data_IF_195544931297
#
_entry.id   IF_195544931297
#
_cell.length_a   1.000
_cell.length_b   1.000
_cell.length_c   1.000
_cell.angle_alpha   90.00
_cell.angle_beta   90.00
_cell.angle_gamma   90.00
#
_symmetry.space_group_name_H-M   'P 1'
#
loop_
_entity.id
_entity.type
_entity.pdbx_description
1 polymer ?
#
# COMPACT_ATOMS: atom_id res chain seq x y z
N UNK A 1 31.32 0.18 14.89
CA UNK A 1 30.46 0.51 15.73
C UNK A 1 29.46 -0.70 16.49
N UNK A 2 29.09 -0.25 17.63
CA UNK A 2 28.50 -1.60 18.22
C UNK A 2 26.77 -2.20 17.83
N UNK A 3 26.29 -3.35 18.24
CA UNK A 3 25.38 -3.84 17.84
C UNK A 3 24.17 -3.26 18.65
N UNK A 4 24.42 -2.60 19.95
CA UNK A 4 23.70 -1.74 21.05
C UNK A 4 23.42 -0.61 20.34
N UNK A 5 24.69 0.10 19.84
CA UNK A 5 24.05 1.55 19.39
C UNK A 5 23.44 1.43 18.11
N UNK A 6 23.47 0.39 17.14
CA UNK A 6 22.19 0.27 16.23
C UNK A 6 21.32 -0.23 16.74
N UNK A 7 21.10 -1.33 17.56
CA UNK A 7 19.20 -1.27 18.09
C UNK A 7 18.86 -0.37 19.19
N UNK A 8 19.58 1.08 19.87
CA UNK A 8 19.07 1.89 20.51
C UNK A 8 18.28 2.80 19.07
N UNK A 9 19.71 2.82 18.45
CA UNK A 9 19.43 3.56 17.36
C UNK A 9 17.51 3.59 16.89
N UNK A 10 17.60 2.33 16.10
CA UNK A 10 16.23 1.76 15.86
C UNK A 10 14.84 1.64 16.90
N UNK A 11 14.78 1.48 17.79
CA UNK A 11 14.11 2.05 18.90
C UNK A 11 13.77 3.47 18.61
N UNK A 12 15.01 4.40 19.16
CA UNK A 12 14.59 6.13 19.03
C UNK A 12 13.94 5.95 17.87
N UNK A 13 14.16 6.28 16.81
CA UNK A 13 13.25 5.98 15.58
C UNK A 13 12.24 5.52 15.24
N UNK A 14 11.85 4.19 16.13
CA UNK A 14 10.91 3.74 16.31
C UNK A 14 9.66 4.42 17.64
N UNK A 15 10.34 4.77 18.21
CA UNK A 15 9.35 5.73 19.02
C UNK A 15 9.10 6.96 19.02
N UNK A 16 9.93 7.64 17.71
CA UNK A 16 9.53 9.22 17.68
C UNK A 16 8.53 9.07 16.25
N UNK A 17 8.36 7.81 15.39
CA UNK A 17 7.83 7.29 14.43
C UNK A 17 6.06 7.26 15.37
N UNK A 18 6.14 6.26 16.08
CA UNK A 18 4.69 5.70 17.06
C UNK A 18 3.86 7.13 17.55
N UNK A 19 4.68 8.58 17.99
CA UNK A 19 4.54 9.25 18.36
C UNK A 19 3.84 10.28 17.47
N UNK A 20 4.47 10.09 15.97
CA UNK A 20 3.63 11.03 15.00
C UNK A 20 2.35 10.62 14.61
N UNK A 21 2.65 8.95 14.54
CA UNK A 21 1.31 8.06 14.22
C UNK A 21 0.33 7.86 15.14
N UNK A 22 0.46 8.17 16.75
CA UNK A 22 -0.60 8.47 17.11
C UNK A 22 -1.09 10.05 17.14
N UNK A 23 -0.13 10.97 17.17
CA UNK A 23 -1.12 12.11 16.85
C UNK A 23 -1.77 12.05 15.63
N UNK A 24 -1.28 11.69 14.45
CA UNK A 24 -1.78 11.98 13.15
C UNK A 24 -3.08 11.38 13.39
N UNK A 25 -3.33 9.92 13.76
CA UNK A 25 -4.28 9.37 13.80
C UNK A 25 -4.96 10.18 14.62
N UNK A 26 -5.07 10.46 15.52
CA UNK A 26 -6.15 11.21 16.30
C UNK A 26 -7.05 12.19 15.73
N UNK A 27 -6.02 12.92 14.51
CA UNK A 27 -6.98 14.26 14.33
C UNK A 27 -7.31 14.23 12.74
N UNK A 28 -6.31 13.14 12.28
CA UNK A 28 -6.23 13.32 10.44
C UNK A 28 -7.02 11.72 10.38
N UNK A 29 -7.42 11.83 8.44
CA UNK A 29 -7.75 10.80 7.80
C UNK A 29 -6.45 9.66 7.63
N UNK A 30 -6.03 8.42 7.55
CA UNK A 30 -5.35 8.01 7.08
C UNK A 30 -5.34 6.27 6.67
N UNK A 31 -4.61 6.12 5.77
CA UNK A 31 -5.04 4.63 5.36
C UNK A 31 -4.34 3.53 5.95
N UNK A 32 -4.59 2.28 6.30
CA UNK A 32 -3.72 1.10 7.01
C UNK A 32 -3.97 0.05 6.05
N UNK A 33 -2.63 -0.56 5.91
CA UNK A 33 -2.16 -1.42 4.82
C UNK A 33 -1.62 -2.76 5.55
N UNK A 34 -1.83 -3.59 5.72
CA UNK A 34 -0.73 -5.09 6.17
C UNK A 34 -0.99 -6.08 5.40
N UNK A 35 -0.22 -6.74 5.66
CA UNK A 35 0.33 -7.92 4.78
C UNK A 35 0.98 -9.08 5.38
N UNK A 36 1.27 -10.40 4.54
CA UNK A 36 1.56 -11.68 5.68
C UNK A 36 2.85 -11.83 5.07
N UNK A 37 4.01 -11.37 5.99
CA UNK A 37 5.28 -11.70 5.62
C UNK A 37 5.88 -13.11 5.91
N UNK A 38 6.34 -13.45 5.30
CA UNK A 38 6.72 -14.88 5.73
C UNK A 38 8.67 -14.80 5.54
N UNK A 39 9.65 -14.81 6.85
CA UNK A 39 10.44 -14.48 6.74
C UNK A 39 11.09 -16.03 6.98
N UNK A 40 11.76 -16.44 6.09
CA UNK A 40 13.09 -17.84 6.10
C UNK A 40 14.23 -17.40 6.44
N UNK A 41 14.48 -18.28 7.43
CA UNK A 41 16.05 -18.53 8.45
C UNK A 41 16.63 -19.73 7.56
N UNK A 42 17.42 -19.52 6.49
CA UNK A 42 18.24 -20.60 5.88
C UNK A 42 19.37 -21.20 6.83
N UNK A 43 19.21 -22.57 7.19
CA UNK A 43 20.88 -22.80 7.69
C UNK A 43 21.74 -23.18 6.53
N UNK A 44 22.77 -22.64 6.27
CA UNK A 44 23.35 -23.66 5.46
C UNK A 44 24.01 -24.88 5.67
N UNK A 45 23.58 -25.54 6.43
CA UNK A 45 24.06 -27.21 7.17
C UNK A 45 23.01 -27.31 8.35
N UNK A 46 22.33 -28.20 7.59
CA UNK A 46 20.92 -28.97 7.75
C UNK A 46 21.48 -30.11 8.89
N UNK A 47 21.15 -30.18 10.20
CA UNK A 47 20.97 -31.23 11.32
C UNK A 47 20.15 -31.69 11.57
N UNK A 48 19.80 -32.47 12.24
CA UNK A 48 18.67 -33.58 12.99
C UNK A 48 17.48 -32.27 13.69
N UNK A 49 18.31 -31.36 14.60
CA UNK A 49 18.12 -30.39 15.56
C UNK A 49 18.39 -28.43 14.95
N UNK A 50 18.54 -28.55 13.69
CA UNK A 50 19.29 -27.32 13.04
C UNK A 50 18.69 -27.43 11.91
N UNK A 51 17.51 -27.18 11.76
CA UNK A 51 16.84 -27.21 10.36
C UNK A 51 16.49 -25.61 9.79
N UNK A 52 16.29 -25.43 8.95
CA UNK A 52 15.58 -24.37 8.09
C UNK A 52 14.15 -24.38 8.69
N UNK A 53 13.74 -22.84 9.24
CA UNK A 53 12.93 -23.24 9.73
C UNK A 53 11.86 -21.45 9.11
N UNK A 54 11.13 -21.50 8.94
CA UNK A 54 9.98 -20.14 8.48
C UNK A 54 9.40 -19.65 9.35
N UNK A 55 9.21 -18.35 9.97
CA UNK A 55 8.19 -17.77 10.32
C UNK A 55 7.22 -17.07 9.77
N UNK A 56 6.08 -17.23 10.24
CA UNK A 56 5.03 -16.07 9.46
C UNK A 56 4.70 -15.12 10.71
N UNK A 57 4.52 -14.16 9.99
CA UNK A 57 3.98 -12.81 10.85
C UNK A 57 3.27 -11.83 10.18
N UNK A 58 2.89 -10.90 10.58
CA UNK A 58 2.01 -9.23 10.10
C UNK A 58 3.02 -8.68 9.96
N UNK A 59 3.00 -7.73 8.83
CA UNK A 59 3.95 -6.52 8.78
C UNK A 59 2.42 -5.29 8.28
N UNK A 60 2.45 -4.08 9.01
CA UNK A 60 1.52 -3.10 8.73
C UNK A 60 2.01 -1.48 8.43
N UNK A 61 1.61 -1.23 8.11
CA UNK A 61 1.77 0.66 8.05
C UNK A 61 0.62 1.56 7.69
N UNK A 62 0.70 2.45 7.98
CA UNK A 62 -0.09 3.51 8.17
C UNK A 62 0.34 4.52 7.03
N UNK A 63 -0.51 5.25 6.34
CA UNK A 63 -0.25 5.96 5.47
C UNK A 63 -1.03 7.43 5.63
N UNK A 64 -0.33 8.46 5.60
CA UNK A 64 -1.06 9.69 5.93
C UNK A 64 -1.58 9.64 4.48
N UNK A 65 -2.77 10.73 4.61
CA UNK A 65 -3.32 11.31 3.53
C UNK A 65 -3.26 12.58 3.56
N UNK A 66 -2.25 13.79 2.73
CA UNK A 66 -1.44 14.34 2.87
C UNK A 66 -3.03 15.49 2.64
N UNK A 67 -3.14 17.25 3.26
CA UNK A 67 -3.77 17.41 3.07
C UNK A 67 -5.18 18.15 2.04
N UNK A 68 -3.48 18.35 0.83
CA UNK A 68 -4.14 18.64 -0.24
C UNK A 68 -4.77 17.52 -1.50
N UNK A 69 -4.89 16.31 -0.63
CA UNK A 69 -5.50 15.12 -1.48
C UNK A 69 -7.21 14.94 -0.91
N UNK A 70 -7.28 15.85 -0.25
CA UNK A 70 -8.38 15.21 0.68
C UNK A 70 -9.95 16.02 -0.05
N UNK A 71 -9.60 17.11 -1.13
CA UNK A 71 -10.77 17.52 -2.42
C UNK A 71 -9.91 16.89 -3.98
N UNK A 72 -9.19 16.02 -3.90
CA UNK A 72 -8.44 15.46 -5.36
C UNK A 72 -9.81 15.14 -6.05
N UNK A 73 -9.54 15.70 -7.28
CA UNK A 73 -10.96 15.04 -8.01
C UNK A 73 -11.75 13.98 -8.24
N UNK A 74 -13.08 13.32 -7.45
CA UNK A 74 -13.23 12.12 -7.57
C UNK A 74 -13.01 11.71 -9.18
N UNK A 75 -12.21 10.68 -9.87
CA UNK A 75 -12.15 10.26 -10.93
C UNK A 75 -13.64 10.00 -10.97
N UNK A 76 -14.85 10.51 -11.74
CA UNK A 76 -15.82 10.18 -11.69
C UNK A 76 -15.98 9.06 -12.98
N UNK A 77 -16.67 7.93 -12.54
CA UNK A 77 -16.29 7.07 -13.75
C UNK A 77 -16.96 7.80 -15.21
N UNK A 78 -17.72 8.66 -15.20
CA UNK A 78 -18.03 10.09 -16.50
C UNK A 78 -17.05 10.57 -17.15
N UNK A 79 -16.26 10.94 -16.58
CA UNK A 79 -14.84 11.26 -17.64
C UNK A 79 -14.35 10.57 -18.23
N UNK A 80 -13.74 8.79 -17.74
CA UNK A 80 -13.82 8.39 -18.32
C UNK A 80 -13.99 7.72 -19.88
N UNK A 81 -15.20 8.48 -19.92
CA UNK A 81 -16.10 7.56 -21.23
C UNK A 81 -16.01 8.87 -22.18
N UNK A 82 -15.72 9.91 -21.90
CA UNK A 82 -15.69 11.73 -22.84
C UNK A 82 -14.77 11.37 -23.99
N UNK A 83 -15.30 11.95 -25.00
CA UNK A 83 -14.81 11.76 -26.06
C UNK A 83 -13.49 12.78 -26.05
N UNK A 84 -13.48 13.25 -25.14
CA UNK A 84 -12.39 14.47 -25.46
C UNK A 84 -11.04 14.29 -24.51
N UNK A 85 -11.45 13.16 -23.19
CA UNK A 85 -10.89 12.93 -22.52
C UNK A 85 -9.65 11.39 -23.05
N UNK A 86 -10.80 10.32 -23.90
CA UNK A 86 -10.20 9.33 -24.92
C UNK A 86 -9.28 10.03 -25.82
N UNK A 87 -9.66 11.46 -26.25
CA UNK A 87 -8.74 12.16 -27.24
C UNK A 87 -7.66 12.63 -26.73
N UNK A 88 -7.59 12.80 -25.42
CA UNK A 88 -6.34 13.11 -24.47
C UNK A 88 -5.54 12.06 -24.84
N UNK A 89 -6.19 10.64 -23.54
CA UNK A 89 -5.85 9.57 -23.68
C UNK A 89 -4.80 9.20 -24.55
N UNK A 90 -5.46 9.59 -26.16
CA UNK A 90 -4.67 8.78 -27.35
C UNK A 90 -3.50 9.42 -27.81
N UNK A 91 -3.37 11.09 -27.48
CA UNK A 91 -2.29 12.15 -27.29
C UNK A 91 -1.46 11.38 -26.80
N UNK A 92 -1.71 11.20 -25.02
CA UNK A 92 -1.04 10.70 -24.40
C UNK A 92 -0.07 9.26 -24.71
N UNK A 93 -0.64 8.46 -25.01
CA UNK A 93 -0.24 7.10 -25.66
C UNK A 93 0.44 7.10 -26.82
N UNK A 94 0.17 7.80 -27.93
CA UNK A 94 1.17 8.22 -28.89
C UNK A 94 2.69 8.89 -28.30
N UNK A 95 2.50 10.07 -28.10
CA UNK A 95 3.89 10.42 -26.67
C UNK A 95 4.73 9.72 -26.13
N UNK A 96 3.86 8.51 -25.22
CA UNK A 96 4.82 7.36 -24.65
C UNK A 96 5.34 6.42 -25.70
N UNK A 97 4.87 5.93 -26.50
CA UNK A 97 5.60 5.27 -28.04
C UNK A 97 6.15 6.15 -28.36
N UNK A 98 6.35 6.98 -28.76
CA UNK A 98 7.30 8.08 -29.09
C UNK A 98 8.52 8.05 -28.62
N UNK A 99 8.47 8.37 -27.26
CA UNK A 99 9.41 8.61 -26.59
C UNK A 99 10.31 7.46 -26.05
N UNK A 100 9.31 6.35 -25.48
CA UNK A 100 9.80 4.70 -25.79
C UNK A 100 10.73 4.63 -27.21
N UNK A 101 10.55 4.99 -28.20
CA UNK A 101 11.27 5.05 -29.63
C UNK A 101 12.52 5.68 -29.89
N UNK A 102 13.09 6.95 -29.40
CA UNK A 102 14.08 7.66 -29.31
C UNK A 102 14.75 7.23 -28.14
N UNK A 103 14.10 6.51 -27.41
CA UNK A 103 15.50 6.16 -25.98
C UNK A 103 15.70 4.85 -26.96
N UNK A 104 15.19 4.11 -27.93
CA UNK A 104 16.48 3.32 -28.18
C UNK A 104 17.57 3.12 -28.91
N UNK A 105 18.15 2.21 -29.25
CA UNK A 105 20.14 2.46 -30.05
C UNK A 105 19.51 3.08 -31.30
N UNK A 106 18.74 2.25 -31.99
CA UNK A 106 18.29 2.82 -33.59
C UNK A 106 18.24 4.58 -33.76
N UNK A 107 17.27 4.75 -32.26
CA UNK A 107 17.00 6.47 -32.71
C UNK A 107 17.59 7.47 -31.45
N UNK A 108 18.63 6.92 -31.13
CA UNK A 108 19.11 7.47 -30.37
C UNK A 108 20.01 9.00 -30.74
N UNK A 109 20.52 8.71 -32.13
CA UNK A 109 21.10 9.59 -33.00
C UNK A 109 20.21 10.16 -33.61
N UNK A 110 18.57 10.31 -33.73
CA UNK A 110 17.89 11.12 -34.69
C UNK A 110 17.73 12.35 -34.22
N UNK A 111 18.53 12.88 -35.62
CA UNK A 111 18.49 14.44 -35.65
C UNK A 111 17.69 15.50 -35.16
N UNK A 112 15.81 14.96 -35.12
CA UNK A 112 14.89 16.13 -35.20
C UNK A 112 14.35 15.65 -33.58
N UNK A 113 15.36 14.52 -32.76
CA UNK A 113 14.77 14.44 -30.93
C UNK A 113 14.10 14.97 -30.44
N UNK A 114 13.95 16.18 -30.71
CA UNK A 114 13.93 17.16 -29.63
C UNK A 114 13.17 18.17 -30.05
N UNK A 115 12.60 17.51 -31.50
CA UNK A 115 11.42 18.84 -32.18
C UNK A 115 10.60 19.10 -31.38
N UNK A 116 9.74 20.04 -31.48
CA UNK A 116 8.57 20.45 -30.50
C UNK A 116 7.18 19.80 -31.30
N UNK A 117 7.61 19.02 -32.41
CA UNK A 117 6.13 18.23 -32.75
C UNK A 117 6.79 16.42 -32.28
N UNK A 118 7.39 16.38 -31.56
CA UNK A 118 7.49 15.29 -30.74
C UNK A 118 7.80 15.57 -29.00
N UNK A 119 7.40 16.65 -28.72
CA UNK A 119 6.85 17.37 -27.19
C UNK A 119 6.30 16.54 -27.09
N UNK A 120 6.00 15.82 -25.69
CA UNK A 120 5.46 14.75 -24.91
C UNK A 120 4.15 15.71 -24.66
N UNK A 121 2.81 15.74 -24.64
CA UNK A 121 1.62 16.05 -24.21
C UNK A 121 1.71 16.63 -22.82
N UNK A 122 1.06 17.13 -22.29
CA UNK A 122 0.84 17.65 -20.78
C UNK A 122 -0.42 16.51 -20.08
N UNK A 123 0.39 16.51 -19.07
CA UNK A 123 -0.29 15.49 -18.38
C UNK A 123 -1.86 15.33 -18.03
N UNK A 124 -2.26 14.41 -18.32
CA UNK A 124 -3.78 14.44 -17.90
C UNK A 124 -3.80 14.34 -16.42
N UNK A 125 -4.46 15.06 -15.66
CA UNK A 125 -4.49 15.05 -14.30
C UNK A 125 -2.54 15.07 -14.12
N UNK A 126 -1.64 15.67 -14.14
CA UNK A 126 -0.87 15.61 -13.13
C UNK A 126 -0.76 15.33 -11.71
N UNK A 127 -0.10 14.53 -11.29
CA UNK A 127 -0.41 14.19 -9.73
C UNK A 127 0.90 15.73 -9.29
N UNK A 128 0.13 15.91 -8.32
CA UNK A 128 0.89 17.21 -7.69
C UNK A 128 2.00 16.90 -7.10
N UNK A 129 3.56 17.45 -7.50
CA UNK A 129 4.74 17.25 -7.08
C UNK A 129 5.41 18.27 -5.80
N UNK A 130 6.23 17.78 -5.29
CA UNK A 130 7.03 18.90 -4.23
C UNK A 130 6.96 18.21 -3.21
N UNK A 131 7.89 18.92 -1.79
CA UNK A 131 8.06 18.08 -0.79
C UNK A 131 6.52 18.06 0.01
N UNK A 132 5.38 18.99 -0.67
CA UNK A 132 4.30 19.33 0.12
C UNK A 132 3.04 18.20 -0.05
N UNK A 133 3.44 17.51 -0.95
CA UNK A 133 3.23 16.33 -1.72
C UNK A 133 3.48 15.09 -1.32
N UNK A 134 3.96 15.01 -0.63
CA UNK A 134 5.32 13.89 -0.06
C UNK A 134 4.23 13.10 0.82
N UNK A 135 3.97 11.49 0.67
CA UNK A 135 3.09 11.16 1.44
C UNK A 135 3.98 9.87 1.97
N UNK A 136 3.66 10.51 3.54
CA UNK A 136 4.43 9.88 4.66
C UNK A 136 3.66 8.33 4.93
N UNK A 137 4.76 7.28 5.28
CA UNK A 137 4.45 6.34 5.15
C UNK A 137 5.30 5.63 6.96
N UNK A 138 4.66 5.13 7.56
CA UNK A 138 4.73 5.16 9.34
C UNK A 138 4.58 3.21 8.93
N UNK A 139 5.98 2.64 9.12
CA UNK A 139 5.66 1.44 9.06
C UNK A 139 5.74 0.79 10.65
N UNK A 140 4.75 -0.26 11.51
CA UNK A 140 4.72 -0.39 12.02
C UNK A 140 5.73 -1.81 12.53
N UNK A 141 6.23 -2.11 13.72
CA UNK A 141 6.92 -3.36 13.88
C UNK A 141 6.34 -5.04 13.27
N UNK A 142 6.69 -5.58 12.91
CA UNK A 142 6.52 -6.91 12.53
C UNK A 142 6.19 -7.70 13.37
N UNK A 143 4.87 -8.36 13.73
CA UNK A 143 4.02 -9.37 14.98
C UNK A 143 3.85 -10.47 14.57
N UNK A 144 4.34 -11.48 15.03
CA UNK A 144 4.62 -12.90 14.73
C UNK A 144 2.70 -13.20 14.68
N UNK A 145 1.92 -12.40 14.36
CA UNK A 145 0.23 -13.16 13.83
C UNK A 145 0.31 -13.28 12.71
N UNK A 146 -0.36 -14.66 12.40
CA UNK A 146 -0.86 -15.54 11.54
C UNK A 146 -2.17 -15.08 10.54
N UNK A 147 -2.06 -13.96 9.88
CA UNK A 147 -3.46 -13.85 9.01
C UNK A 147 -4.16 -15.15 8.33
N UNK A 148 -3.65 -16.03 8.15
CA UNK A 148 -4.81 -17.31 8.33
C UNK A 148 -6.38 -17.97 8.68
N UNK A 149 -6.45 -17.17 9.75
CA UNK A 149 -7.80 -17.13 10.42
C UNK A 149 -8.18 -15.71 10.69
N UNK A 150 -9.34 -16.00 10.95
CA UNK A 150 -10.52 -14.83 10.88
C UNK A 150 -10.14 -14.09 12.55
N UNK A 151 -10.02 -15.36 13.60
CA UNK A 151 -9.24 -14.51 14.68
C UNK A 151 -8.12 -14.10 15.02
N UNK A 152 -6.90 -14.29 13.73
CA UNK A 152 -5.72 -13.42 13.39
C UNK A 152 -5.90 -12.50 12.93
N UNK A 153 -6.37 -12.45 11.92
CA UNK A 153 -6.72 -11.57 11.37
C UNK A 153 -7.66 -9.87 11.93
N UNK A 154 -8.99 -10.61 12.69
CA UNK A 154 -9.38 -10.11 13.85
C UNK A 154 -7.78 -9.49 15.20
N UNK A 155 -7.11 -10.37 15.15
CA UNK A 155 -5.87 -10.06 16.64
C UNK A 155 -5.24 -8.87 15.43
N UNK A 156 -4.65 -8.85 13.88
CA UNK A 156 -4.20 -7.71 13.56
C UNK A 156 -4.93 -6.58 13.68
N UNK A 157 -6.34 -6.54 13.10
CA UNK A 157 -6.55 -5.23 13.49
C UNK A 157 -6.90 -4.62 14.94
N UNK A 158 -7.13 -5.52 16.26
CA UNK A 158 -6.60 -5.07 17.33
C UNK A 158 -5.21 -4.44 17.80
N UNK A 159 -3.99 -5.29 17.02
CA UNK A 159 -2.77 -4.83 17.51
C UNK A 159 -2.58 -3.16 16.54
N UNK A 160 -2.87 -3.22 15.18
CA UNK A 160 -3.16 -2.15 14.91
C UNK A 160 -3.61 -1.11 15.76
N UNK A 161 -5.38 -1.02 15.79
CA UNK A 161 -6.03 0.24 17.36
C UNK A 161 -4.85 -0.04 18.19
N UNK A 162 -3.83 -0.47 18.70
CA UNK A 162 -2.83 -0.45 19.96
C UNK A 162 -1.87 0.43 19.42
N UNK A 163 -0.87 0.30 18.16
CA UNK A 163 -0.23 1.24 17.77
C UNK A 163 -0.83 2.71 17.57
N UNK A 164 -1.79 2.67 17.20
CA UNK A 164 -2.50 4.24 17.05
C UNK A 164 -3.45 4.97 17.84
N UNK A 165 -3.15 3.89 19.20
CA UNK A 165 -3.80 4.37 20.34
C UNK A 165 -5.44 4.57 20.32
N UNK A 166 -5.89 4.15 19.27
CA UNK A 166 -7.30 4.17 19.53
C UNK A 166 -8.05 2.75 20.44
N UNK A 167 -7.39 2.94 21.35
CA UNK A 167 -8.02 1.24 22.75
C UNK A 167 -9.35 2.02 23.61
N UNK A 168 -8.83 3.18 23.83
CA UNK A 168 -9.93 3.93 24.76
C UNK A 168 -11.45 3.97 24.54
N UNK A 169 -12.13 4.15 25.54
CA UNK A 169 -13.95 4.12 25.47
C UNK A 169 -14.09 5.12 24.10
N UNK A 170 -13.50 6.12 24.44
CA UNK A 170 -14.22 7.53 23.21
C UNK A 170 -12.97 7.40 21.83
N UNK A 171 -12.39 6.64 22.14
CA UNK A 171 -11.84 6.32 20.81
C UNK A 171 -12.33 5.27 19.58
N UNK A 172 -13.12 4.34 20.64
CA UNK A 172 -14.00 3.15 20.51
C UNK A 172 -15.57 3.55 19.84
N UNK A 173 -16.00 5.06 20.49
CA UNK A 173 -17.42 5.31 19.95
C UNK A 173 -17.09 6.41 18.80
N UNK A 174 -15.74 6.70 18.61
CA UNK A 174 -15.81 7.77 17.53
C UNK A 174 -15.27 6.62 16.30
N UNK A 175 -14.78 5.75 16.21
CA UNK A 175 -14.64 4.36 15.64
C UNK A 175 -16.30 3.90 15.01
N UNK A 176 -16.84 3.95 15.88
CA UNK A 176 -18.51 3.79 15.59
C UNK A 176 -19.37 4.59 15.25
N UNK A 177 -18.94 5.91 15.31
CA UNK A 177 -19.96 7.03 14.92
C UNK A 177 -18.79 7.86 13.82
N UNK A 178 -17.85 8.20 13.60
CA UNK A 178 -16.88 9.45 13.16
C UNK A 178 -15.72 9.10 12.20
N UNK A 179 -15.58 8.04 12.46
CA UNK A 179 -13.87 7.41 11.46
C UNK A 179 -14.72 5.87 10.73
N UNK A 180 -13.89 6.35 9.64
CA UNK A 180 -13.96 5.65 8.10
C UNK A 180 -12.14 5.28 8.20
N UNK A 181 -12.06 4.18 8.13
CA UNK A 181 -10.37 3.54 7.60
C UNK A 181 -10.57 2.65 6.44
N UNK A 182 -10.44 3.29 5.77
CA UNK A 182 -9.88 2.64 3.90
C UNK A 182 -8.72 1.27 4.77
N UNK A 183 -8.94 0.21 4.44
CA UNK A 183 -8.01 -0.84 4.40
C UNK A 183 -7.50 -1.54 3.35
N UNK A 184 -6.37 -1.43 3.10
CA UNK A 184 -5.13 -1.70 2.12
C UNK A 184 -4.78 -3.38 2.49
N UNK A 185 -4.99 -4.24 1.58
CA UNK A 185 -3.96 -5.72 1.55
C UNK A 185 -4.40 -6.24 0.00
N UNK A 186 -3.91 -7.33 0.43
CA UNK A 186 -3.67 -8.15 -1.23
C UNK A 186 -5.35 -8.92 -0.87
N UNK A 187 -5.29 -9.70 -2.34
CA UNK A 187 -7.58 -10.27 -2.59
C UNK A 187 -7.41 -11.08 -1.42
N UNK A 188 -6.34 -11.65 -0.60
CA UNK A 188 -7.02 -12.74 0.78
C UNK A 188 -7.22 -12.15 1.86
N UNK A 189 -6.62 -10.87 2.31
CA UNK A 189 -6.51 -10.09 3.53
C UNK A 189 -8.33 -9.05 2.76
N UNK A 190 -8.14 -8.86 1.38
CA UNK A 190 -9.50 -7.83 1.64
C UNK A 190 -10.97 -9.09 1.58
N UNK A 191 -10.82 -10.10 1.03
CA UNK A 191 -11.59 -10.78 1.48
C UNK A 191 -11.89 -11.43 2.80
N UNK A 192 -11.11 -11.67 3.55
CA UNK A 192 -11.00 -12.08 4.89
C UNK A 192 -12.01 -11.06 5.86
N UNK A 193 -10.93 -9.74 5.32
CA UNK A 193 -12.15 -8.44 6.51
C UNK A 193 -13.30 -8.48 6.29
N UNK A 194 -13.55 -8.80 4.79
CA UNK A 194 -15.02 -8.54 4.29
C UNK A 194 -15.48 -9.70 5.29
N UNK A 195 -15.07 -10.73 4.84
CA UNK A 195 -15.86 -11.59 5.16
C UNK A 195 -16.11 -11.81 7.33
N UNK A 196 -15.10 -11.36 7.79
CA UNK A 196 -15.09 -10.81 9.06
C UNK A 196 -16.20 -9.66 9.72
N UNK A 197 -16.39 -8.90 8.75
CA UNK A 197 -17.40 -7.74 9.29
C UNK A 197 -18.79 -8.31 8.69
N UNK A 198 -18.62 -9.67 8.02
CA UNK A 198 -20.30 -10.23 8.12
C UNK A 198 -20.67 -10.89 8.82
N UNK A 199 -19.50 -11.99 9.28
CA UNK A 199 -19.68 -12.36 10.74
C UNK A 199 -20.16 -12.08 12.22
N UNK A 200 -19.52 -10.58 12.36
CA UNK A 200 -19.67 -9.74 13.01
C UNK A 200 -20.88 -8.91 13.13
N UNK A 201 -21.68 -8.69 12.48
CA UNK A 201 -23.08 -7.59 11.59
C UNK A 201 -23.91 -8.13 12.75
N UNK A 202 -24.56 -8.91 13.99
CA UNK A 202 -25.16 -9.17 14.95
C UNK A 202 -24.21 -8.49 15.96
N UNK A 203 -23.19 -7.83 16.22
CA UNK A 203 -22.81 -7.90 17.58
C UNK A 203 -23.43 -5.78 17.48
N UNK A 204 -23.93 -5.46 18.38
CA UNK A 204 -24.53 -4.29 19.42
C UNK A 204 -23.84 -3.08 18.82
N UNK A 205 -22.49 -3.26 19.36
CA UNK A 205 -21.68 -2.16 19.02
C UNK A 205 -21.42 -1.93 17.54
N UNK A 206 -20.91 -0.57 16.98
CA UNK A 206 -20.79 -0.35 15.52
C UNK A 206 -19.17 -0.72 15.43
N UNK A 207 -18.40 -0.49 16.18
CA UNK A 207 -17.11 -0.98 16.44
C UNK A 207 -16.26 -2.61 16.49
N UNK A 208 -17.63 -2.86 17.43
CA UNK A 208 -17.54 -4.68 17.36
C UNK A 208 -17.89 -5.07 15.82
N UNK A 209 -18.82 -4.57 15.22
CA UNK A 209 -19.29 -4.96 13.80
C UNK A 209 -18.02 -4.12 12.61
N UNK A 210 -17.06 -3.59 13.42
CA UNK A 210 -15.99 -3.65 12.22
C UNK A 210 -16.69 -2.31 11.14
N UNK A 211 -17.48 -1.33 11.47
CA UNK A 211 -17.73 -0.51 10.67
C UNK A 211 -16.89 0.59 10.27
N UNK A 212 -16.32 1.01 11.09
CA UNK A 212 -15.58 1.66 10.77
C UNK A 212 -14.22 1.69 9.58
N UNK A 213 -13.90 0.38 9.67
CA UNK A 213 -13.11 -0.35 8.61
C UNK A 213 -13.91 -0.58 6.83
N UNK A 214 -13.17 0.15 5.99
CA UNK A 214 -13.59 -0.27 4.82
C UNK A 214 -12.47 -0.70 4.14
N UNK A 215 -12.38 -2.23 3.82
CA UNK A 215 -11.66 -2.91 3.11
C UNK A 215 -11.17 -2.14 1.75
N UNK A 216 -10.12 -2.22 1.16
CA UNK A 216 -9.92 -1.99 -0.21
C UNK A 216 -8.54 -2.65 -0.87
N UNK A 217 -8.97 -3.23 -1.69
CA UNK A 217 -8.06 -4.43 -2.61
C UNK A 217 -6.65 -3.51 -2.93
N UNK A 218 -5.77 -4.00 -2.48
CA UNK A 218 -4.38 -2.96 -2.67
C UNK A 218 -4.08 -3.49 -4.20
N UNK A 219 -4.35 -2.54 -5.13
CA UNK A 219 -3.97 -2.32 -6.55
C UNK A 219 -2.51 -2.57 -6.62
N UNK A 220 -1.25 -2.46 -5.95
CA UNK A 220 -0.04 -2.21 -5.63
C UNK A 220 -0.03 -4.39 -6.02
N UNK A 221 -0.53 -5.32 -5.41
CA UNK A 221 -0.18 -6.55 -5.92
C UNK A 221 -0.80 -6.78 -7.03
N UNK A 222 -2.13 -6.34 -7.31
CA UNK A 222 -2.17 -7.04 -8.46
C UNK A 222 -1.25 -6.17 -9.66
N UNK A 223 -0.23 -4.78 -9.57
CA UNK A 223 0.48 -4.62 -10.56
C UNK A 223 1.85 -5.32 -10.00
N UNK A 224 2.23 -5.77 -9.14
CA UNK A 224 3.66 -6.70 -8.87
C UNK A 224 2.67 -7.96 -9.81
N UNK A 225 2.23 -8.91 -9.63
CA UNK A 225 1.39 -9.59 -10.44
C UNK A 225 1.31 -9.60 -11.64
N UNK A 226 1.19 -8.87 -12.34
CA UNK A 226 0.69 -8.39 -13.87
C UNK A 226 2.47 -7.85 -14.09
N UNK A 227 3.18 -7.36 -13.63
CA UNK A 227 4.83 -7.33 -13.72
C UNK A 227 5.27 -8.59 -14.08
N UNK A 228 5.27 -9.74 -12.67
CA UNK A 228 5.96 -10.74 -12.69
C UNK A 228 5.36 -11.52 -14.12
N UNK A 229 4.04 -11.58 -14.30
CA UNK A 229 3.38 -12.64 -15.43
C UNK A 229 4.41 -11.63 -16.49
N UNK A 230 4.07 -10.74 -17.02
CA UNK A 230 5.28 -9.78 -18.28
C UNK A 230 6.55 -10.32 -18.10
N UNK A 231 7.05 -10.21 -16.96
CA UNK A 231 8.51 -10.94 -16.61
C UNK A 231 8.35 -12.19 -17.12
N UNK A 232 8.09 -13.03 -16.45
CA UNK A 232 8.20 -14.29 -17.29
C UNK A 232 7.37 -14.68 -18.43
N UNK A 233 6.97 -14.09 -18.96
CA UNK A 233 6.22 -15.00 -20.47
C UNK A 233 7.17 -14.10 -21.18
N UNK A 234 8.19 -12.64 -20.94
CA UNK A 234 8.74 -12.28 -21.81
C UNK A 234 10.51 -12.52 -21.73
N UNK A 235 10.81 -12.87 -20.13
CA UNK A 235 12.29 -13.04 -20.03
C UNK A 235 12.17 -14.85 -20.91
N UNK A 236 13.03 -14.43 -21.15
CA UNK A 236 13.87 -15.94 -22.06
C UNK A 236 14.51 -16.78 -21.55
N UNK A 237 13.29 -17.65 -21.15
CA UNK A 237 12.82 -19.23 -20.88
C UNK A 237 13.71 -19.74 -21.91
N UNK A 238 14.79 -20.75 -21.76
CA UNK A 238 15.63 -21.52 -22.72
C UNK A 238 14.88 -23.21 -22.68
N UNK A 239 13.59 -22.84 -22.69
CA UNK A 239 12.61 -23.88 -23.33
C UNK A 239 11.96 -23.75 -24.42
N UNK A 240 12.80 -23.82 -25.68
CA UNK A 240 12.17 -23.91 -26.71
C UNK A 240 13.34 -25.20 -27.27
#
# INVERSE_FOLDING_TARGET
MGYRWMSDALKHIADLSRTQIRLHAANHPFYMIHDNIRVVFHKETQRTNNQTHGDNGTAATLIEIPEQYRDWPHIDGDNLLEPETLDRIRSFKHGSLIRLLLKTEEFAKYEHGDSPYLAFPDPIHPLPTGPDYQVKQHMFPAVPIEETTSDGNLLVLRSCKTWVDMTSVVQDIRLGTDLMIPWLGDQLTFARLKHLKQMRQMHRCASDRLDYLTPVFGWFHAKMLIGEVIFENYRDSKAG
#
